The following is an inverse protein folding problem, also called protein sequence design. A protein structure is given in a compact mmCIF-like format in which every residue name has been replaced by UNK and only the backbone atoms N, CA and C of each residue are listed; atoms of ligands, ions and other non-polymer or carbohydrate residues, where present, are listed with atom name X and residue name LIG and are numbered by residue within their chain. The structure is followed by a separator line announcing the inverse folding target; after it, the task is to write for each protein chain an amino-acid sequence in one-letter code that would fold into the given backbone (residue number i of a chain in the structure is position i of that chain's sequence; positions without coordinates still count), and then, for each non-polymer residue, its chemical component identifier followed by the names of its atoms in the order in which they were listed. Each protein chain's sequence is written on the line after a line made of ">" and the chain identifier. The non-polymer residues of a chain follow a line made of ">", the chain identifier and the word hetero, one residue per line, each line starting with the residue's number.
data_IF_373632513122
#
_entry.id   IF_373632513122
#
_cell.length_a   1.000
_cell.length_b   1.000
_cell.length_c   1.000
_cell.angle_alpha   90.00
_cell.angle_beta   90.00
_cell.angle_gamma   90.00
#
_symmetry.space_group_name_H-M   'P 1'
#
loop_
_entity.id
_entity.type
_entity.pdbx_description
1 polymer ?
#
# COMPACT_ATOMS: atom_id res chain seq x y z
N UNK A 1 2.00 -9.37 -26.25
CA UNK A 1 0.84 -8.48 -26.36
C UNK A 1 1.51 -7.06 -25.94
N UNK A 2 1.86 -6.36 -26.35
CA UNK A 2 2.05 -4.82 -25.63
C UNK A 2 1.04 -4.25 -25.33
N UNK A 3 1.00 -4.36 -23.79
CA UNK A 3 -0.72 -3.82 -23.48
C UNK A 3 0.15 -2.11 -22.92
N UNK A 4 -0.14 -1.31 -23.68
CA UNK A 4 0.19 0.26 -23.48
C UNK A 4 -0.16 0.42 -22.37
N UNK A 5 0.22 1.26 -21.05
CA UNK A 5 -0.30 1.31 -20.37
C UNK A 5 -1.20 2.19 -20.68
N UNK A 6 -2.27 2.85 -19.77
CA UNK A 6 -3.02 3.58 -19.85
C UNK A 6 -2.32 5.16 -20.18
N UNK A 7 -3.36 5.46 -20.73
CA UNK A 7 -2.44 7.47 -20.90
C UNK A 7 -2.96 8.26 -19.40
N UNK A 8 -2.16 8.83 -19.33
CA UNK A 8 -2.75 10.05 -18.27
C UNK A 8 -4.12 10.93 -18.63
N UNK A 9 -4.09 10.92 -20.06
CA UNK A 9 -5.64 11.15 -20.54
C UNK A 9 -6.50 10.47 -20.45
N UNK A 10 -6.82 9.14 -20.03
CA UNK A 10 -7.71 8.31 -19.82
C UNK A 10 -8.22 8.53 -18.24
N UNK A 11 -6.75 8.41 -17.77
CA UNK A 11 -7.42 8.99 -16.35
C UNK A 11 -8.07 10.17 -15.93
N UNK A 12 -7.80 11.08 -16.43
CA UNK A 12 -8.06 12.65 -16.51
C UNK A 12 -9.77 12.68 -17.04
N UNK A 13 -9.55 11.71 -18.51
CA UNK A 13 -11.32 11.65 -18.69
C UNK A 13 -12.49 11.44 -17.44
N UNK A 14 -11.92 10.07 -17.08
CA UNK A 14 -12.58 9.36 -15.82
C UNK A 14 -13.09 9.82 -14.87
N UNK A 15 -12.00 10.92 -14.12
CA UNK A 15 -11.95 12.27 -13.52
C UNK A 15 -13.22 13.04 -13.31
N UNK A 16 -12.84 13.67 -14.62
CA UNK A 16 -13.59 14.41 -15.23
C UNK A 16 -15.01 14.18 -15.47
N UNK A 17 -15.57 13.02 -15.81
CA UNK A 17 -16.69 12.29 -16.13
C UNK A 17 -17.13 12.35 -14.36
N UNK A 18 -16.07 11.78 -13.52
CA UNK A 18 -16.58 11.24 -12.21
C UNK A 18 -17.62 12.94 -11.37
N UNK A 19 -16.56 14.03 -12.00
CA UNK A 19 -16.80 15.37 -11.06
C UNK A 19 -18.21 15.68 -12.04
N UNK A 20 -18.48 15.96 -13.51
CA UNK A 20 -19.72 16.35 -13.94
C UNK A 20 -20.90 15.11 -13.48
N UNK A 21 -20.94 14.43 -12.97
CA UNK A 21 -21.29 13.12 -12.51
C UNK A 21 -21.98 13.45 -10.97
N UNK A 22 -21.09 14.16 -10.06
CA UNK A 22 -21.28 14.54 -9.61
C UNK A 22 -21.78 16.10 -9.01
N UNK A 23 -22.38 16.60 -9.88
CA UNK A 23 -22.88 17.91 -10.16
C UNK A 23 -21.75 19.20 -10.21
N UNK A 24 -20.16 18.87 -10.68
CA UNK A 24 -19.44 19.89 -11.22
C UNK A 24 -18.44 19.94 -9.95
N UNK A 25 -18.54 19.28 -8.76
CA UNK A 25 -17.72 19.27 -8.01
C UNK A 25 -17.23 17.70 -7.29
N UNK A 26 -16.19 17.70 -6.63
CA UNK A 26 -16.20 16.30 -6.26
C UNK A 26 -14.71 16.28 -5.26
N UNK A 27 -15.30 15.77 -3.83
CA UNK A 27 -14.04 15.76 -2.53
C UNK A 27 -12.95 15.51 -2.47
N UNK A 28 -11.87 15.96 -2.10
CA UNK A 28 -10.42 15.78 -2.32
C UNK A 28 -10.42 14.19 -2.24
N UNK A 29 -10.76 13.79 -1.19
CA UNK A 29 -10.89 12.13 -0.92
C UNK A 29 -11.50 11.55 -2.12
N UNK A 30 -12.21 11.72 -2.74
CA UNK A 30 -12.77 11.27 -3.77
C UNK A 30 -11.85 11.12 -5.07
N UNK A 31 -11.21 12.47 -5.43
CA UNK A 31 -10.53 13.03 -5.92
C UNK A 31 -9.41 11.66 -5.98
N UNK A 32 -8.78 11.98 -5.25
CA UNK A 32 -7.40 11.23 -4.81
C UNK A 32 -7.77 9.42 -4.77
N UNK A 33 -8.97 8.83 -4.24
CA UNK A 33 -9.20 7.30 -4.76
C UNK A 33 -9.22 7.46 -6.25
N UNK A 34 -10.04 7.93 -6.99
CA UNK A 34 -10.01 7.72 -8.05
C UNK A 34 -8.59 8.41 -8.78
N UNK A 35 -7.23 8.52 -8.49
CA UNK A 35 -6.31 9.17 -9.08
C UNK A 35 -5.12 8.01 -8.94
N UNK A 36 -5.31 7.65 -7.84
CA UNK A 36 -4.47 6.24 -7.21
C UNK A 36 -5.24 5.19 -7.50
N UNK A 37 -6.19 4.87 -7.53
CA UNK A 37 -7.17 3.30 -7.01
C UNK A 37 -8.11 2.90 -8.17
N UNK A 38 -8.39 3.85 -9.04
CA UNK A 38 -9.27 3.60 -10.22
C UNK A 38 -8.61 2.40 -11.17
N UNK A 39 -9.73 1.38 -11.35
CA UNK A 39 -9.17 0.15 -11.68
C UNK A 39 -8.59 0.50 -13.18
N UNK A 40 -7.12 -0.18 -13.41
CA UNK A 40 -6.76 0.02 -14.79
C UNK A 40 -6.10 1.19 -14.91
N UNK A 41 -6.26 1.93 -14.09
CA UNK A 41 -6.19 3.54 -14.46
C UNK A 41 -5.24 4.44 -13.31
N UNK A 42 -5.31 4.12 -12.12
CA UNK A 42 -4.94 4.48 -11.09
C UNK A 42 -3.67 4.40 -10.73
N UNK A 43 -3.00 5.23 -10.41
CA UNK A 43 -1.44 5.23 -10.14
C UNK A 43 -1.00 4.04 -9.73
N UNK A 44 -1.63 3.52 -8.58
CA UNK A 44 -1.48 2.05 -7.89
C UNK A 44 -2.28 0.95 -8.38
N UNK A 45 -2.98 1.27 -9.38
CA UNK A 45 -3.77 0.15 -9.77
C UNK A 45 -3.71 0.13 -11.42
N UNK A 46 -3.25 0.57 -12.03
CA UNK A 46 -2.50 0.44 -13.43
C UNK A 46 -1.29 -0.86 -13.31
N UNK A 47 -1.16 -1.42 -14.85
CA UNK A 47 0.00 -2.22 -14.37
C UNK A 47 1.02 -1.73 -14.74
N UNK A 48 1.66 -0.23 -14.27
CA UNK A 48 3.18 0.00 -14.47
C UNK A 48 4.01 -0.12 -13.38
N UNK A 49 5.16 -0.32 -14.09
CA UNK A 49 6.23 -0.37 -12.55
C UNK A 49 6.08 0.16 -11.41
N UNK A 50 5.94 0.45 -10.96
CA UNK A 50 5.78 2.05 -9.43
C UNK A 50 7.00 1.75 -8.92
N UNK A 51 7.00 0.33 -8.62
CA UNK A 51 7.83 0.00 -7.09
C UNK A 51 9.17 -0.56 -7.54
N UNK A 52 10.51 -0.23 -7.67
CA UNK A 52 11.30 -0.80 -8.22
C UNK A 52 12.79 -0.61 -7.34
N UNK A 53 13.73 -0.98 -7.71
CA UNK A 53 15.06 -1.23 -6.87
C UNK A 53 16.00 0.05 -7.38
N UNK A 54 15.70 0.93 -8.43
CA UNK A 54 16.80 1.55 -9.05
C UNK A 54 15.54 2.20 -10.15
N UNK A 55 15.70 4.09 -10.04
CA UNK A 55 14.93 4.50 -10.94
C UNK A 55 15.61 4.13 -12.47
N UNK A 56 16.75 3.58 -12.88
CA UNK A 56 17.10 3.15 -14.11
C UNK A 56 15.97 1.91 -14.64
N UNK A 57 15.29 1.53 -13.61
CA UNK A 57 14.24 0.11 -13.87
C UNK A 57 12.86 0.37 -14.27
N UNK A 58 13.02 2.24 -14.30
CA UNK A 58 11.39 2.84 -14.57
C UNK A 58 10.67 2.92 -13.91
N UNK A 59 11.17 2.71 -12.25
CA UNK A 59 10.09 2.93 -11.17
C UNK A 59 10.19 4.46 -10.66
N UNK A 60 9.29 4.59 -10.41
CA UNK A 60 8.63 6.01 -10.67
C UNK A 60 9.41 6.33 -8.62
N UNK A 61 9.77 5.95 -7.84
CA UNK A 61 10.35 5.86 -6.49
C UNK A 61 10.90 4.59 -6.00
N UNK A 62 11.80 4.63 -5.08
CA UNK A 62 12.20 3.57 -4.34
C UNK A 62 11.87 3.59 -2.46
N UNK A 63 11.29 2.84 -2.14
CA UNK A 63 11.28 2.78 -0.48
C UNK A 63 12.78 2.46 0.29
N UNK A 64 12.36 2.52 1.15
CA UNK A 64 13.73 1.82 2.22
C UNK A 64 13.91 0.38 2.33
N UNK A 65 12.96 0.05 2.30
CA UNK A 65 13.02 -1.80 2.11
C UNK A 65 14.05 -1.77 0.65
N UNK A 66 13.49 -1.30 -0.44
CA UNK A 66 13.90 -1.74 -1.53
C UNK A 66 16.03 -1.31 -1.61
N UNK A 67 15.67 -0.21 -0.99
CA UNK A 67 17.59 0.06 -0.51
C UNK A 67 18.44 -0.53 0.26
N UNK A 68 17.88 -1.02 1.05
CA UNK A 68 18.91 -2.18 2.24
C UNK A 68 17.97 -3.15 2.76
N UNK A 69 18.71 -4.46 2.78
CA UNK A 69 17.61 -5.07 4.01
C UNK A 69 17.83 -4.92 5.21
N UNK A 70 19.20 -3.82 5.46
CA UNK A 70 19.03 -3.21 6.80
C UNK A 70 17.68 -2.49 7.70
N UNK A 71 17.00 -2.19 6.80
CA UNK A 71 15.83 -1.58 7.16
C UNK A 71 14.68 -2.53 7.74
N UNK A 72 14.60 -3.71 6.99
CA UNK A 72 14.01 -4.77 8.01
C UNK A 72 14.15 -5.54 8.72
N UNK A 73 15.46 -5.59 9.10
CA UNK A 73 16.39 -6.39 9.78
C UNK A 73 16.23 -5.44 11.09
N UNK A 74 16.29 -4.37 11.24
CA UNK A 74 16.18 -3.33 12.44
C UNK A 74 14.37 -3.26 12.76
N UNK A 75 14.25 -2.99 11.84
CA UNK A 75 12.34 -3.39 12.19
C UNK A 75 11.92 -4.74 12.76
N UNK A 76 12.10 -5.46 12.28
CA UNK A 76 12.42 -6.99 12.90
C UNK A 76 12.35 -7.06 14.31
N UNK A 77 13.76 -6.21 14.87
CA UNK A 77 14.17 -6.39 15.90
C UNK A 77 12.97 -5.61 17.09
N UNK A 78 12.34 -4.56 16.49
CA UNK A 78 10.66 -4.11 17.41
C UNK A 78 9.63 -5.19 17.12
N UNK A 79 9.88 -5.80 16.14
CA UNK A 79 8.71 -6.91 15.80
C UNK A 79 8.77 -8.12 16.84
N UNK A 80 9.78 -8.36 17.01
CA UNK A 80 10.34 -9.47 18.14
C UNK A 80 9.89 -8.98 19.79
N UNK A 81 10.62 -7.49 19.92
CA UNK A 81 9.91 -7.32 21.28
C UNK A 81 8.64 -6.48 21.02
N UNK A 82 7.59 -6.27 20.16
CA UNK A 82 6.73 -5.79 20.65
C UNK A 82 5.71 -7.45 20.48
N UNK A 83 6.01 -8.56 20.10
CA UNK A 83 5.17 -9.69 19.98
C UNK A 83 5.62 -10.21 21.40
N UNK A 84 6.60 -10.42 22.25
CA UNK A 84 7.06 -10.81 23.59
C UNK A 84 6.14 -9.81 24.16
N UNK A 85 5.79 -8.93 24.25
CA UNK A 85 4.98 -7.57 25.30
C UNK A 85 3.69 -7.71 24.95
N UNK A 86 3.16 -7.98 24.15
CA UNK A 86 2.12 -8.70 23.66
C UNK A 86 1.11 -9.95 23.69
N UNK A 87 2.74 -10.70 23.93
CA UNK A 87 2.09 -12.28 24.10
C UNK A 87 1.50 -12.68 22.85
N UNK A 88 1.48 -12.27 21.16
CA UNK A 88 0.90 -12.73 20.26
C UNK A 88 1.98 -13.05 19.20
N UNK A 89 1.76 -13.88 18.44
CA UNK A 89 2.48 -14.41 17.33
C UNK A 89 2.01 -14.11 16.03
N UNK A 90 1.35 -13.12 15.77
CA UNK A 90 0.84 -12.40 14.67
C UNK A 90 1.20 -10.92 13.90
N UNK A 91 1.42 -11.34 12.96
CA UNK A 91 2.02 -9.65 12.00
C UNK A 91 1.05 -9.16 11.17
N UNK A 92 0.55 -7.79 11.01
CA UNK A 92 -0.48 -7.59 10.10
C UNK A 92 0.44 -6.62 9.12
N UNK A 93 0.70 -6.10 7.88
CA UNK A 93 1.38 -5.39 7.12
C UNK A 93 0.46 -4.72 5.84
N UNK A 94 -0.23 -3.59 5.63
CA UNK A 94 -0.31 -2.72 5.17
C UNK A 94 0.53 -2.11 3.99
N UNK A 95 -0.32 -2.32 2.88
CA UNK A 95 0.76 -1.87 2.05
C UNK A 95 2.05 -2.34 1.74
N UNK A 96 2.39 -3.57 1.65
CA UNK A 96 3.42 -4.28 1.36
C UNK A 96 4.33 -3.99 0.38
N UNK A 97 3.63 -3.80 -0.70
CA UNK A 97 4.33 -3.43 -1.97
C UNK A 97 4.70 -4.47 -3.04
N UNK A 98 6.23 -4.60 -3.03
CA UNK A 98 6.87 -5.58 -3.68
C UNK A 98 6.84 -6.76 -2.57
N UNK A 99 6.80 -6.73 -1.41
CA UNK A 99 6.63 -7.09 -0.62
C UNK A 99 8.26 -7.52 0.09
N UNK A 100 9.23 -6.74 -0.12
CA UNK A 100 10.71 -6.63 0.46
C UNK A 100 10.48 -6.72 1.60
N UNK A 101 9.90 -5.70 2.40
CA UNK A 101 10.01 -5.40 3.92
C UNK A 101 9.20 -6.58 4.51
N UNK A 102 8.32 -7.70 3.99
CA UNK A 102 7.67 -8.83 4.57
C UNK A 102 8.71 -10.10 4.82
N UNK A 103 9.22 -9.77 3.38
CA UNK A 103 10.64 -10.74 3.00
C UNK A 103 11.77 -10.79 4.34
N UNK A 104 12.46 -9.74 4.30
CA UNK A 104 13.23 -9.25 5.78
C UNK A 104 13.11 -8.96 6.85
N UNK A 105 11.67 -9.34 6.76
CA UNK A 105 10.99 -9.12 8.58
C UNK A 105 11.17 -10.65 8.77
N UNK A 106 10.55 -11.27 8.17
CA UNK A 106 10.40 -12.94 7.96
C UNK A 106 11.79 -13.76 8.12
N UNK A 107 13.23 -13.50 7.32
CA UNK A 107 13.93 -13.88 7.37
C UNK A 107 14.46 -13.54 8.51
N UNK A 108 14.45 -12.26 8.79
CA UNK A 108 15.01 -11.83 10.54
C UNK A 108 14.51 -12.78 11.74
N UNK A 109 13.24 -12.76 11.73
CA UNK A 109 12.13 -13.64 12.35
C UNK A 109 12.37 -14.96 12.56
N UNK A 110 13.15 -15.64 11.11
CA UNK A 110 13.12 -16.99 11.71
C UNK A 110 14.87 -17.40 11.30
N UNK A 111 15.69 -16.44 11.44
CA UNK A 111 16.81 -16.49 12.10
C UNK A 111 17.32 -16.41 13.52
N UNK A 112 16.46 -15.98 14.00
CA UNK A 112 16.54 -15.02 15.54
C UNK A 112 15.59 -16.70 16.19
N UNK A 113 15.02 -17.32 15.15
CA UNK A 113 14.09 -18.44 16.20
C UNK A 113 12.86 -18.19 16.47
N UNK A 114 12.33 -16.91 16.20
CA UNK A 114 10.82 -16.55 16.52
C UNK A 114 9.84 -17.19 15.35
N UNK A 115 8.89 -17.59 16.08
CA UNK A 115 8.07 -18.79 15.07
C UNK A 115 6.25 -17.63 15.19
N UNK A 116 6.16 -17.62 13.79
CA UNK A 116 4.64 -16.59 13.49
C UNK A 116 4.09 -18.10 13.45
N UNK A 117 2.41 -17.59 13.83
CA UNK A 117 1.64 -18.26 13.49
C UNK A 117 0.78 -17.93 12.56
N UNK A 118 1.20 -16.29 12.17
CA UNK A 118 0.76 -15.57 11.03
C UNK A 118 1.39 -14.41 10.71
N UNK A 119 1.62 -13.91 9.19
CA UNK A 119 1.66 -12.89 8.57
C UNK A 119 0.81 -12.45 7.57
N UNK A 120 0.03 -11.79 7.62
CA UNK A 120 -1.07 -11.14 7.02
C UNK A 120 -0.21 -9.70 6.10
N UNK A 121 -1.04 -10.18 4.97
CA UNK A 121 -0.75 -8.56 3.82
C UNK A 121 -1.72 -8.09 3.71
N UNK A 122 -1.98 -7.34 4.19
CA UNK A 122 -3.29 -6.19 3.55
C UNK A 122 -3.18 -5.18 2.21
N UNK A 123 -3.60 -5.83 1.16
CA UNK A 123 -3.10 -4.96 -0.43
C UNK A 123 -4.28 -5.09 -0.86
N UNK A 124 -4.85 -3.70 -1.97
CA UNK A 124 -5.34 -3.55 -2.61
C UNK A 124 -5.60 -3.93 -4.30
N UNK A 125 -4.22 -4.42 -4.47
CA UNK A 125 -3.63 -3.83 -5.36
C UNK A 125 -3.34 -5.73 -5.66
N UNK A 126 -3.82 -6.33 -6.76
CA UNK A 126 -4.08 -7.63 -7.92
C UNK A 126 -2.92 -7.79 -7.77
N UNK A 127 -1.96 -6.64 -8.51
CA UNK A 127 -0.57 -7.23 -9.65
C UNK A 127 0.37 -7.35 -8.69
N UNK A 128 0.31 -6.39 -7.20
CA UNK A 128 1.35 -6.43 -6.33
C UNK A 128 0.93 -7.77 -5.51
N UNK A 129 -0.12 -7.91 -5.40
CA UNK A 129 -0.34 -9.02 -4.82
C UNK A 129 0.44 -10.73 -5.68
N UNK A 130 0.59 -10.71 -6.81
CA UNK A 130 1.41 -12.20 -7.43
C UNK A 130 2.92 -11.87 -7.19
N UNK A 131 3.56 -10.78 -7.27
CA UNK A 131 4.96 -9.85 -7.24
C UNK A 131 4.87 -10.69 -5.55
N UNK A 132 4.11 -10.00 -4.42
CA UNK A 132 4.37 -10.59 -2.91
C UNK A 132 4.21 -12.24 -2.88
N UNK A 133 3.41 -12.94 -3.84
CA UNK A 133 3.13 -14.38 -3.74
C UNK A 133 4.68 -14.87 -4.22
N UNK A 134 5.07 -14.25 -5.40
CA UNK A 134 6.62 -15.20 -5.76
C UNK A 134 7.31 -14.94 -4.89
N UNK A 135 7.16 -13.51 -4.25
CA UNK A 135 8.77 -13.30 -3.39
C UNK A 135 8.50 -14.22 -2.26
N UNK A 136 7.36 -14.37 -1.91
CA UNK A 136 7.49 -14.73 -0.13
C UNK A 136 7.15 -16.00 -0.47
N UNK A 137 7.13 -16.70 -1.44
CA UNK A 137 6.78 -18.29 -1.53
C UNK A 137 7.57 -19.40 -1.01
N UNK A 138 8.48 -18.71 -0.33
CA UNK A 138 9.52 -19.92 0.60
C UNK A 138 9.33 -19.58 1.98
N UNK A 139 8.35 -18.59 2.64
CA UNK A 139 7.14 -18.84 3.96
C UNK A 139 6.52 -20.11 3.93
N UNK A 140 5.75 -20.47 2.86
CA UNK A 140 4.53 -20.86 2.75
C UNK A 140 3.38 -20.87 3.26
N UNK A 141 2.83 -21.59 3.88
CA UNK A 141 1.23 -21.00 4.59
C UNK A 141 1.48 -19.91 5.64
N UNK A 142 2.22 -19.86 6.21
CA UNK A 142 2.48 -18.72 7.41
C UNK A 142 2.52 -16.86 6.52
N UNK A 143 2.49 -17.04 5.33
CA UNK A 143 1.94 -15.66 4.67
C UNK A 143 0.27 -15.92 4.23
N UNK A 144 -0.12 -15.22 4.33
CA UNK A 144 -1.57 -15.16 4.05
C UNK A 144 -2.05 -13.32 3.38
N UNK A 145 -2.86 -13.09 2.64
CA UNK A 145 -3.47 -12.09 1.98
C UNK A 145 -5.11 -11.94 2.46
N UNK A 146 -5.23 -10.88 3.28
CA UNK A 146 -6.69 -10.18 3.21
C UNK A 146 -7.05 -9.15 2.19
N UNK A 147 -8.47 -9.73 2.05
CA UNK A 147 -8.98 -8.90 1.06
C UNK A 147 -10.05 -7.65 1.38
N UNK A 148 -10.27 -8.23 3.19
CA UNK A 148 -10.78 -7.50 3.74
C UNK A 148 -10.31 -7.45 5.01
N UNK A 149 -10.36 -6.17 6.08
CA UNK A 149 -10.06 -6.07 7.83
C UNK A 149 -10.93 -6.82 7.86
N UNK A 150 -10.31 -7.68 9.57
CA UNK A 150 -11.21 -8.85 9.82
C UNK A 150 -11.85 -7.42 10.93
N UNK A 151 -12.92 -8.26 11.68
CA UNK A 151 -13.54 -7.02 13.20
C UNK A 151 -12.71 -7.01 14.05
N UNK A 152 -11.81 -7.48 14.30
CA UNK A 152 -10.56 -7.57 15.49
C UNK A 152 -9.24 -7.67 15.04
N UNK A 153 -8.13 -7.05 15.01
CA UNK A 153 -6.52 -7.49 14.90
C UNK A 153 -5.89 -7.84 15.85
N UNK A 154 -4.86 -9.24 16.31
CA UNK A 154 -4.28 -9.17 17.23
C UNK A 154 -2.69 -9.16 16.74
N UNK A 155 -2.24 -8.88 17.14
CA UNK A 155 -0.42 -8.90 17.23
C UNK A 155 0.25 -7.55 16.50
N UNK A 156 1.11 -7.47 15.68
CA UNK A 156 1.59 -6.36 15.69
C UNK A 156 1.41 -5.67 14.22
N UNK A 157 0.83 -4.94 13.96
CA UNK A 157 0.91 -4.41 12.65
C UNK A 157 1.73 -3.08 11.99
N UNK A 158 2.13 -3.12 10.82
CA UNK A 158 2.58 -2.70 10.30
C UNK A 158 2.10 -1.75 8.97
N UNK A 159 3.07 -0.56 8.41
CA UNK A 159 2.81 0.03 7.81
C UNK A 159 3.58 0.97 7.10
N UNK A 160 4.74 0.52 6.27
CA UNK A 160 5.60 1.75 5.76
C UNK A 160 5.57 2.37 4.30
N UNK A 161 5.16 3.45 4.21
CA UNK A 161 4.62 4.38 3.49
C UNK A 161 3.06 4.25 2.91
N UNK A 162 2.05 4.03 4.01
CA UNK A 162 0.85 3.58 3.81
C UNK A 162 -0.17 5.04 4.08
N UNK A 163 0.12 5.98 4.49
CA UNK A 163 -0.79 6.85 5.47
C UNK A 163 -1.12 8.04 4.36
N UNK A 164 0.25 8.02 3.12
CA UNK A 164 -0.08 9.03 2.50
C UNK A 164 -0.20 8.73 0.95
N UNK A 165 -0.49 7.69 1.07
CA UNK A 165 -1.07 7.18 0.10
C UNK A 165 -2.99 6.50 0.34
N UNK A 166 -3.30 7.14 1.55
CA UNK A 166 -4.59 6.70 1.97
C UNK A 166 -5.36 8.47 1.27
N UNK A 167 -7.02 8.35 0.85
CA UNK A 167 -7.71 8.98 0.48
C UNK A 167 -8.04 10.06 1.71
N UNK A 168 -7.91 11.09 1.55
CA UNK A 168 -8.13 12.21 2.89
C UNK A 168 -8.96 13.26 2.51
N UNK A 169 -10.34 13.61 3.70
CA UNK A 169 -10.53 14.70 3.39
C UNK A 169 -9.49 15.58 3.37
N UNK A 170 -10.01 16.76 2.98
CA UNK A 170 -9.13 17.71 2.70
C UNK A 170 -9.77 19.06 3.42
N UNK A 171 -10.17 19.95 4.49
CA UNK A 171 -10.11 20.76 5.29
C UNK A 171 -9.96 22.39 5.40
N UNK A 172 -10.54 23.13 5.00
CA UNK A 172 -9.98 24.67 5.14
C UNK A 172 -10.93 25.50 5.79
N UNK A 173 -10.68 26.32 6.58
CA UNK A 173 -11.11 27.35 7.64
C UNK A 173 -11.02 28.68 7.05
N UNK A 174 -12.27 29.24 6.46
CA UNK A 174 -12.56 30.19 5.99
C UNK A 174 -13.31 30.93 6.54
N UNK A 175 -13.29 32.66 7.42
CA UNK A 175 -13.66 33.28 8.02
C UNK A 175 -14.48 32.77 9.16
N UNK A 176 -13.42 31.64 9.53
CA UNK A 176 -13.70 30.69 11.26
C UNK A 176 -14.46 29.94 11.16
N UNK A 177 -15.03 29.03 9.72
CA UNK A 177 -16.32 28.60 9.31
C UNK A 177 -15.18 27.46 8.63
N UNK A 178 -15.22 26.00 8.69
CA UNK A 178 -14.97 25.14 8.07
C UNK A 178 -15.59 24.66 6.92
N UNK A 179 -14.85 24.14 6.05
CA UNK A 179 -15.24 23.95 4.81
C UNK A 179 -14.65 22.59 3.82
N UNK A 180 -14.84 21.66 3.45
CA UNK A 180 -14.17 21.02 2.51
C UNK A 180 -14.00 21.35 1.71
N UNK A 181 -12.68 20.67 1.04
CA UNK A 181 -12.35 21.35 -0.26
C UNK A 181 -11.94 19.79 -1.17
N UNK A 182 -12.36 20.42 -2.59
CA UNK A 182 -12.31 19.21 -3.95
C UNK A 182 -11.56 20.10 -4.78
N UNK A 183 -12.16 19.16 -6.05
CA UNK A 183 -12.15 19.74 -7.34
C UNK A 183 -12.93 19.70 -8.18
N UNK A 184 -12.98 20.86 -9.30
CA UNK A 184 -14.29 21.41 -10.02
C UNK A 184 -12.92 21.20 -11.51
N UNK A 185 -13.74 21.12 -12.60
CA UNK A 185 -13.33 21.40 -13.79
C UNK A 185 -13.17 23.02 -13.71
N UNK A 186 -12.43 23.49 -14.94
CA UNK A 186 -11.92 24.93 -15.04
C UNK A 186 -12.36 25.83 -16.32
#
# INVERSE_FOLDING_TARGET
>A
MNTCAPSSAELNQHIAHAITAAGGWLGFDRFMHLALYAPGLGYYANDSLKLGAMPADGSDFVTAPELSSLYGQTLAAQVIEALQHTATHEVWEFGAGSGALAEQVLTTLQAQGVLLERYTIVDVSGSLRQRQQARLAAFGDVVQWADHLPPAMHGVVLGNEVLDAMPVQLLARIDGTWHERGVALG
#
